data_IF_421601619844
#
_entry.id   IF_421601619844
#
_cell.length_a   1.000
_cell.length_b   1.000
_cell.length_c   1.000
_cell.angle_alpha   90.00
_cell.angle_beta   90.00
_cell.angle_gamma   90.00
#
_symmetry.space_group_name_H-M   'P 1'
#
loop_
_entity.id
_entity.type
_entity.pdbx_description
1 polymer ?
#
# COMPACT_ATOMS: atom_id res chain seq x y z
N UNK A 1 18.59 -15.23 -11.42
CA UNK A 1 18.10 -14.01 -11.97
C UNK A 1 16.94 -14.80 -12.83
N UNK A 2 15.94 -15.50 -13.42
CA UNK A 2 14.97 -16.00 -13.55
C UNK A 2 14.00 -16.11 -12.94
N UNK A 3 13.90 -16.28 -12.03
CA UNK A 3 13.01 -15.90 -10.67
C UNK A 3 12.52 -14.70 -10.21
N UNK A 4 13.40 -13.85 -10.62
CA UNK A 4 13.36 -12.09 -9.91
C UNK A 4 12.12 -11.62 -11.30
N UNK A 5 12.79 -12.39 -12.31
CA UNK A 5 11.49 -11.76 -13.49
C UNK A 5 10.04 -12.13 -13.80
N UNK A 6 10.07 -14.26 -13.10
CA UNK A 6 9.02 -14.23 -12.72
C UNK A 6 8.37 -13.31 -11.54
N UNK A 7 8.68 -12.81 -10.80
CA UNK A 7 8.34 -12.63 -9.30
C UNK A 7 7.63 -11.06 -9.87
N UNK A 8 8.65 -10.13 -10.49
CA UNK A 8 8.47 -8.73 -11.13
C UNK A 8 7.08 -8.74 -12.27
N UNK A 9 7.17 -9.84 -13.01
CA UNK A 9 5.87 -9.76 -13.84
C UNK A 9 4.74 -10.42 -13.25
N UNK A 10 4.35 -10.70 -11.84
CA UNK A 10 3.35 -11.68 -11.01
C UNK A 10 3.23 -10.05 -10.65
N UNK A 11 3.96 -9.57 -10.14
CA UNK A 11 3.93 -8.30 -9.39
C UNK A 11 3.02 -7.47 -10.61
N UNK A 12 3.52 -7.03 -11.39
CA UNK A 12 2.91 -6.05 -12.48
C UNK A 12 1.39 -6.14 -12.79
N UNK A 13 1.40 -7.53 -13.24
CA UNK A 13 -0.22 -8.49 -13.79
C UNK A 13 -1.22 -7.81 -12.26
N UNK A 14 -0.74 -7.98 -10.71
CA UNK A 14 -1.26 -7.68 -9.24
C UNK A 14 -1.97 -6.16 -9.10
N UNK A 15 -0.30 -5.62 -10.06
CA UNK A 15 -0.63 -3.84 -9.76
C UNK A 15 -1.43 -3.22 -10.46
N UNK A 16 -1.52 -3.67 -11.90
CA UNK A 16 -2.48 -3.25 -13.20
C UNK A 16 -4.00 -3.82 -13.01
N UNK A 17 -3.84 -5.05 -12.18
CA UNK A 17 -5.15 -4.91 -11.92
C UNK A 17 -5.77 -4.49 -10.40
N UNK A 18 -5.18 -4.06 -10.15
CA UNK A 18 -5.73 -2.58 -8.71
C UNK A 18 -5.66 -1.42 -9.44
N UNK A 19 -6.61 -0.55 -9.13
CA UNK A 19 -6.68 0.82 -9.94
C UNK A 19 -6.15 1.88 -8.89
N UNK A 20 -5.45 2.37 -9.56
CA UNK A 20 -4.83 3.75 -8.38
C UNK A 20 -5.44 4.30 -7.64
N UNK A 21 -7.29 4.18 -7.70
CA UNK A 21 -8.23 4.76 -6.58
C UNK A 21 -8.25 4.00 -5.55
N UNK A 22 -8.14 2.38 -5.76
CA UNK A 22 -8.03 1.60 -5.24
C UNK A 22 -7.11 1.37 -3.98
N UNK A 23 -5.80 1.63 -4.34
CA UNK A 23 -5.15 1.84 -3.43
C UNK A 23 -4.65 3.24 -2.85
N UNK A 24 -5.35 4.18 -3.45
CA UNK A 24 -5.59 5.30 -2.41
C UNK A 24 -7.04 4.92 -1.49
N UNK A 25 -7.82 4.97 -2.02
CA UNK A 25 -8.56 3.99 -1.04
C UNK A 25 -8.34 3.37 0.45
N UNK A 26 -7.36 2.28 0.31
CA UNK A 26 -7.03 1.34 1.09
C UNK A 26 -5.71 2.10 1.78
N UNK A 27 -5.45 2.91 1.34
CA UNK A 27 -4.30 4.37 2.46
C UNK A 27 -5.08 5.28 3.32
N UNK A 28 -6.35 5.59 2.84
CA UNK A 28 -6.99 6.47 3.59
C UNK A 28 -7.69 5.13 4.83
N UNK A 29 -8.36 4.59 4.31
CA UNK A 29 -8.65 3.51 5.21
C UNK A 29 -8.07 2.57 6.61
N UNK A 30 -6.16 2.72 6.05
CA UNK A 30 -5.45 2.37 6.81
C UNK A 30 -5.09 3.33 7.73
N UNK A 31 -4.95 4.66 7.21
CA UNK A 31 -4.56 5.62 7.91
C UNK A 31 -5.77 6.32 8.96
N UNK A 32 -6.77 6.15 8.80
CA UNK A 32 -7.88 6.14 9.53
C UNK A 32 -8.21 5.42 10.72
N UNK A 33 -7.52 3.73 10.45
CA UNK A 33 -7.72 2.51 11.22
C UNK A 33 -6.56 2.84 12.17
N UNK A 34 -4.99 3.24 11.93
CA UNK A 34 -4.43 3.85 12.73
C UNK A 34 -4.34 4.93 13.70
N UNK A 35 -5.43 6.19 12.87
CA UNK A 35 -6.27 7.36 14.10
C UNK A 35 -6.85 6.87 15.16
N UNK A 36 -7.85 5.89 14.68
CA UNK A 36 -8.98 5.26 15.43
C UNK A 36 -7.64 3.96 16.84
N UNK A 37 -6.91 3.11 16.20
CA UNK A 37 -6.39 2.26 17.07
C UNK A 37 -5.82 3.14 18.29
N UNK A 38 -4.85 4.64 17.87
CA UNK A 38 -4.25 5.59 18.60
C UNK A 38 -4.73 6.00 19.31
N UNK A 39 -6.33 6.17 19.17
CA UNK A 39 -7.51 6.90 20.26
C UNK A 39 -7.73 5.91 21.20
N UNK A 40 -8.03 4.88 21.21
CA UNK A 40 -8.81 3.67 21.31
C UNK A 40 -8.02 2.99 22.51
N UNK A 41 -6.69 2.24 22.27
CA UNK A 41 -5.50 1.43 22.82
C UNK A 41 -4.56 2.56 23.36
N UNK A 42 -4.21 3.17 24.68
CA UNK A 42 -3.22 3.46 25.23
C UNK A 42 -2.06 3.11 24.99
N UNK A 43 -0.99 3.90 24.57
CA UNK A 43 0.06 2.67 24.23
C UNK A 43 0.45 2.64 23.45
N UNK A 44 -0.79 2.20 22.00
CA UNK A 44 -0.43 1.60 20.79
C UNK A 44 0.49 2.68 19.56
N UNK A 45 1.57 2.47 19.49
CA UNK A 45 2.50 2.83 18.48
C UNK A 45 2.70 2.05 17.70
N UNK A 46 1.87 1.92 16.85
CA UNK A 46 2.26 1.08 15.39
C UNK A 46 3.41 1.96 14.32
N UNK A 47 4.56 1.81 14.40
CA UNK A 47 5.38 2.53 12.94
C UNK A 47 4.96 1.62 11.74
N UNK A 48 4.69 0.47 11.84
CA UNK A 48 4.60 -0.46 10.93
C UNK A 48 3.24 -0.38 10.72
N UNK A 49 1.93 -0.09 10.41
CA UNK A 49 0.55 0.54 10.11
C UNK A 49 0.83 2.16 9.55
N UNK A 50 1.63 3.09 10.03
CA UNK A 50 2.34 4.16 9.19
C UNK A 50 2.87 4.09 7.88
N UNK A 51 4.13 2.88 8.14
CA UNK A 51 4.44 2.63 7.31
C UNK A 51 4.18 1.75 5.68
N UNK A 52 3.07 0.59 6.03
CA UNK A 52 2.27 0.72 5.26
C UNK A 52 1.30 1.39 4.29
N UNK A 53 0.48 2.05 5.35
CA UNK A 53 -0.15 3.35 4.72
C UNK A 53 0.16 4.46 3.91
N UNK A 54 1.39 4.63 4.11
CA UNK A 54 2.51 5.27 3.46
C UNK A 54 2.76 4.98 1.94
N UNK A 55 3.33 3.20 2.08
CA UNK A 55 3.84 2.95 0.95
C UNK A 55 2.75 2.51 0.13
N UNK A 56 1.22 2.36 0.29
CA UNK A 56 0.47 2.42 -0.33
C UNK A 56 -0.29 4.01 -1.30
N UNK A 57 0.21 4.80 -0.44
CA UNK A 57 -0.16 5.81 -0.70
C UNK A 57 1.18 6.53 -1.75
N UNK A 58 1.90 6.19 -2.09
CA UNK A 58 3.16 6.27 -2.67
C UNK A 58 2.46 5.37 -3.80
N UNK A 59 2.35 4.00 -3.73
CA UNK A 59 1.81 3.36 -4.56
C UNK A 59 0.45 3.58 -5.86
N UNK A 60 -0.52 4.37 -5.00
CA UNK A 60 -1.26 5.24 -5.95
C UNK A 60 -0.93 6.38 -6.40
N UNK A 61 -0.14 7.06 -6.05
CA UNK A 61 0.92 7.99 -7.25
C UNK A 61 1.69 7.66 -8.18
N UNK A 62 2.15 6.21 -7.81
CA UNK A 62 3.38 5.77 -8.61
C UNK A 62 2.34 5.49 -10.37
N UNK A 63 2.61 6.20 -11.39
CA UNK A 63 2.39 5.75 -12.44
C UNK A 63 2.93 4.43 -12.91
N UNK A 64 2.42 2.96 -12.59
CA UNK A 64 3.03 2.00 -13.15
C UNK A 64 2.66 1.91 -14.96
N UNK A 65 3.81 2.91 -15.46
CA UNK A 65 3.72 2.91 -17.17
C UNK A 65 4.44 1.76 -17.78
N UNK A 66 3.71 0.39 -17.77
CA UNK A 66 3.95 -0.36 -18.85
C UNK A 66 4.40 0.22 -20.03
N UNK A 67 5.39 0.69 -20.43
CA UNK A 67 5.61 0.85 -21.94
C UNK A 67 4.97 -0.04 -23.17
#
# INVERSE_FOLDING_TARGET
>A
MKYLATLNAAIERFLCRFTRTQFLCAAIALTVLNFVLDYTVASYTSIYLSMLSGWLFAMGLLRFRSQ
#
